data_IF_120260785821
#
_entry.id   IF_120260785821
#
_cell.length_a   1.000
_cell.length_b   1.000
_cell.length_c   1.000
_cell.angle_alpha   90.00
_cell.angle_beta   90.00
_cell.angle_gamma   90.00
#
_symmetry.space_group_name_H-M   'P 1'
#
loop_
_entity.id
_entity.type
_entity.pdbx_description
1 polymer ?
#
# COMPACT_ATOMS: atom_id res chain seq x y z
N UNK A 1 2.68 1.13 -14.85
CA UNK A 1 2.33 2.36 -15.90
C UNK A 1 1.75 3.70 -14.60
N UNK A 2 2.09 4.64 -15.55
CA UNK A 2 1.91 5.61 -14.54
C UNK A 2 0.37 6.76 -14.37
N UNK A 3 0.25 7.54 -13.29
CA UNK A 3 -1.22 8.44 -13.29
C UNK A 3 -1.32 9.55 -14.56
N UNK A 4 0.38 9.62 -15.15
CA UNK A 4 -0.38 10.13 -16.70
C UNK A 4 -0.37 10.06 -17.39
N UNK A 5 -0.05 8.71 -17.56
CA UNK A 5 -1.12 7.56 -18.84
C UNK A 5 -2.39 7.33 -18.61
N UNK A 6 -3.06 7.28 -16.92
CA UNK A 6 -4.13 6.87 -16.76
C UNK A 6 -4.76 8.25 -17.31
N UNK A 7 -4.58 10.08 -17.11
CA UNK A 7 -5.53 10.86 -16.56
C UNK A 7 -5.48 11.10 -18.56
N UNK A 8 -4.01 11.02 -19.11
CA UNK A 8 -4.06 10.76 -20.38
C UNK A 8 -5.61 10.14 -21.45
N UNK A 9 -5.37 9.07 -21.14
CA UNK A 9 -6.19 7.71 -21.85
C UNK A 9 -7.40 8.20 -21.09
N UNK A 10 -7.95 8.19 -19.96
CA UNK A 10 -9.50 8.27 -19.69
C UNK A 10 -10.26 9.26 -19.56
N UNK A 11 -8.95 10.50 -19.27
CA UNK A 11 -9.14 11.82 -19.18
C UNK A 11 -10.18 12.02 -17.86
N UNK A 12 -9.42 11.54 -16.79
CA UNK A 12 -9.25 11.36 -15.40
C UNK A 12 -8.77 12.67 -14.59
N UNK A 13 -8.72 13.08 -13.64
CA UNK A 13 -7.50 13.24 -12.80
C UNK A 13 -6.80 12.43 -11.59
N UNK A 14 -6.70 11.53 -11.81
CA UNK A 14 -6.00 10.61 -10.43
C UNK A 14 -4.99 10.87 -10.46
N UNK A 15 -5.04 11.17 -8.92
CA UNK A 15 -3.45 11.51 -8.17
C UNK A 15 -3.51 10.70 -6.99
N UNK A 16 -2.02 10.21 -6.46
CA UNK A 16 -2.21 10.03 -5.10
C UNK A 16 -2.72 10.92 -3.99
N UNK A 17 -3.40 10.46 -3.28
CA UNK A 17 -4.04 11.01 -1.91
C UNK A 17 -5.30 11.94 -2.59
N UNK A 18 -6.03 11.37 -4.01
CA UNK A 18 -7.01 11.80 -3.89
C UNK A 18 -8.14 11.16 -4.04
N UNK A 19 -8.77 11.77 -3.37
CA UNK A 19 -10.47 10.73 -2.32
C UNK A 19 -11.35 10.80 -3.72
N UNK A 20 -11.60 9.42 -3.47
CA UNK A 20 -13.12 8.69 -4.82
C UNK A 20 -13.94 8.45 -3.85
N UNK A 21 -14.90 8.26 -4.77
CA UNK A 21 -15.89 6.94 -4.10
C UNK A 21 -16.38 5.98 -5.12
N UNK A 22 -16.53 5.44 -4.94
CA UNK A 22 -16.29 4.11 -6.10
C UNK A 22 -17.15 2.66 -5.65
N UNK A 23 -18.39 2.87 -6.46
CA UNK A 23 -19.37 2.38 -6.11
C UNK A 23 -20.32 1.94 -4.74
N UNK A 24 -20.22 3.55 -4.82
CA UNK A 24 -20.88 3.90 -3.61
C UNK A 24 -19.86 4.27 -1.90
N UNK A 25 -18.66 3.62 -2.11
CA UNK A 25 -17.72 3.12 -1.16
C UNK A 25 -17.02 4.49 -1.22
N UNK A 26 -16.23 5.28 0.16
CA UNK A 26 -15.48 6.17 0.06
C UNK A 26 -14.18 5.71 -0.13
N UNK A 27 -13.01 6.32 -0.82
CA UNK A 27 -11.37 5.56 -0.57
C UNK A 27 -10.83 6.61 -1.34
N UNK A 28 -8.98 6.37 -0.60
CA UNK A 28 -7.97 7.28 -1.31
C UNK A 28 -7.33 6.80 -2.30
N UNK A 29 -7.00 7.01 -3.64
CA UNK A 29 -6.34 6.89 -4.33
C UNK A 29 -4.64 6.50 -3.69
N UNK A 30 -4.04 5.25 -3.57
CA UNK A 30 -2.89 4.76 -3.16
C UNK A 30 -1.77 5.02 -3.80
N UNK A 31 -2.41 5.10 -5.43
CA UNK A 31 -1.08 4.01 -6.26
C UNK A 31 -1.98 3.56 -7.56
N UNK A 32 -1.35 3.46 -8.64
CA UNK A 32 -1.78 2.84 -9.74
C UNK A 32 -0.70 2.15 -10.54
N UNK A 33 -1.19 1.05 -11.04
CA UNK A 33 -0.71 -0.26 -11.88
C UNK A 33 -1.87 -0.80 -13.02
N UNK A 34 -0.96 -1.35 -14.29
CA UNK A 34 -1.65 -1.35 -15.40
C UNK A 34 -2.70 -0.59 -15.59
N UNK A 35 -3.24 0.46 -15.80
CA UNK A 35 -3.80 1.05 -16.17
C UNK A 35 -5.27 1.22 -15.43
N UNK A 36 -5.22 0.89 -13.99
CA UNK A 36 -6.09 0.58 -13.04
C UNK A 36 -5.49 1.72 -11.64
N UNK A 37 -6.57 2.59 -10.75
CA UNK A 37 -5.99 3.00 -10.01
C UNK A 37 -5.93 2.32 -8.97
N UNK A 38 -4.91 1.86 -7.91
CA UNK A 38 -5.17 1.90 -6.47
C UNK A 38 -5.93 2.46 -5.40
N UNK A 39 -6.51 1.91 -4.78
CA UNK A 39 -7.96 2.43 -3.91
C UNK A 39 -7.79 1.68 -3.06
N UNK A 40 -7.30 3.02 -1.58
CA UNK A 40 -7.17 2.24 0.30
C UNK A 40 -8.84 2.79 0.32
N UNK A 41 -9.82 1.73 0.48
CA UNK A 41 -11.23 2.03 0.44
C UNK A 41 -11.25 2.34 2.25
N UNK A 42 -11.82 3.41 2.65
CA UNK A 42 -12.27 3.55 4.13
C UNK A 42 -12.22 2.51 4.95
N UNK A 43 -13.39 1.68 4.42
CA UNK A 43 -13.56 0.42 5.38
C UNK A 43 -12.86 -0.37 5.34
N UNK A 44 -11.69 -0.54 4.55
CA UNK A 44 -10.70 -1.26 4.58
C UNK A 44 -9.76 -0.86 5.34
N UNK A 45 -8.85 -1.77 5.93
CA UNK A 45 -7.23 -1.53 6.70
C UNK A 45 -6.41 -0.82 5.89
N UNK A 46 -5.40 0.58 6.28
CA UNK A 46 -4.31 1.30 5.59
C UNK A 46 -3.98 0.18 4.66
N UNK A 47 -3.36 -0.65 5.30
CA UNK A 47 -2.33 -1.58 4.48
C UNK A 47 -3.16 -2.75 3.40
N UNK A 48 -4.28 -2.55 3.19
CA UNK A 48 -5.16 -2.96 1.94
C UNK A 48 -5.47 -2.27 0.82
N UNK A 49 -5.51 -2.94 -0.38
CA UNK A 49 -6.10 -2.25 -1.91
C UNK A 49 -6.12 -2.71 -2.92
N UNK A 50 -6.87 -2.03 -3.46
CA UNK A 50 -7.70 -2.73 -4.42
C UNK A 50 -7.80 -1.79 -5.82
N UNK A 51 -8.26 -2.45 -6.58
CA UNK A 51 -7.69 -1.97 -8.04
C UNK A 51 -8.61 -2.19 -8.92
N UNK A 52 -9.73 -0.83 -9.12
CA UNK A 52 -10.74 -0.16 -9.38
C UNK A 52 -10.07 0.70 -10.95
N UNK A 53 -10.83 0.03 -11.99
CA UNK A 53 -10.81 0.91 -13.54
C UNK A 53 -11.17 2.38 -13.30
N UNK A 54 -10.44 3.39 -14.22
CA UNK A 54 -10.69 4.74 -14.00
C UNK A 54 -11.63 5.57 -14.35
N UNK A 55 -12.78 4.73 -14.89
CA UNK A 55 -14.09 5.38 -15.16
C UNK A 55 -15.64 4.28 -14.89
N UNK A 56 -15.10 4.13 -14.46
CA UNK A 56 -16.09 2.61 -13.73
C UNK A 56 -17.00 2.74 -12.69
N UNK A 57 -17.81 3.61 -12.20
CA UNK A 57 -18.47 4.23 -11.19
C UNK A 57 -17.53 4.92 -10.08
N UNK A 58 -17.07 5.61 -10.60
CA UNK A 58 -15.64 6.28 -9.63
C UNK A 58 -15.70 7.95 -10.12
N UNK A 59 -16.10 7.99 -8.84
CA UNK A 59 -16.12 9.82 -8.44
C UNK A 59 -14.92 10.16 -7.58
N UNK A 60 -14.54 11.24 -8.99
CA UNK A 60 -13.13 11.87 -8.50
C UNK A 60 -13.58 13.28 -7.56
N UNK A 61 -12.75 13.08 -6.21
CA UNK A 61 -12.70 13.97 -5.61
C UNK A 61 -11.49 14.86 -4.99
N UNK A 62 -11.70 15.89 -3.57
CA UNK A 62 -10.75 16.60 -3.64
C UNK A 62 -9.76 15.85 -2.95
N UNK A 63 -7.97 16.62 -2.75
CA UNK A 63 -6.87 15.84 -2.44
C UNK A 63 -7.41 15.69 -0.79
N UNK A 64 -7.38 14.34 -0.26
CA UNK A 64 -7.61 13.83 1.23
C UNK A 64 -6.16 13.37 1.87
N UNK A 65 -6.26 13.09 3.02
CA UNK A 65 -5.03 12.50 3.66
C UNK A 65 -4.66 11.05 3.66
N UNK A 66 -3.48 10.70 2.99
CA UNK A 66 -3.24 9.05 2.61
C UNK A 66 -3.40 8.67 4.29
N UNK A 67 -3.86 7.38 4.40
CA UNK A 67 -3.55 6.49 5.92
C UNK A 67 -2.61 6.07 5.64
N UNK A 68 -1.68 6.59 6.86
CA UNK A 68 -0.67 5.77 7.32
C UNK A 68 -0.27 4.50 7.70
N UNK A 69 0.02 3.60 7.32
CA UNK A 69 0.32 2.06 7.78
C UNK A 69 0.62 2.27 9.49
N UNK A 70 0.32 1.60 10.23
CA UNK A 70 0.56 1.58 11.98
C UNK A 70 1.97 0.90 11.72
N UNK A 71 2.63 0.80 12.77
CA UNK A 71 4.22 0.42 12.98
C UNK A 71 4.19 -0.84 12.71
N UNK A 72 2.90 -1.93 12.90
CA UNK A 72 3.23 -3.37 13.26
C UNK A 72 2.52 -3.88 11.32
N UNK A 73 1.79 -2.59 10.77
CA UNK A 73 1.42 -3.28 9.42
C UNK A 73 3.17 -3.18 8.81
N UNK A 74 3.65 -1.91 9.11
CA UNK A 74 4.73 -1.33 8.16
C UNK A 74 6.07 -2.92 8.34
N UNK A 75 6.36 -2.85 9.70
CA UNK A 75 7.13 -4.13 9.98
C UNK A 75 6.59 -5.32 9.19
N UNK A 76 5.19 -5.60 8.80
CA UNK A 76 4.82 -6.89 8.10
C UNK A 76 5.21 -6.54 6.84
N UNK A 77 4.63 -5.65 6.36
CA UNK A 77 4.85 -5.46 5.01
C UNK A 77 6.55 -5.16 4.61
N UNK A 78 7.76 -4.84 5.34
CA UNK A 78 8.59 -4.80 5.03
C UNK A 78 9.14 -6.66 5.46
N UNK A 79 8.51 -7.33 6.04
CA UNK A 79 8.90 -8.84 6.51
C UNK A 79 8.54 -9.46 4.76
N UNK A 80 7.22 -9.23 4.09
CA UNK A 80 7.10 -9.66 3.03
C UNK A 80 7.49 -9.36 1.52
N UNK A 81 8.37 -8.01 1.98
CA UNK A 81 8.93 -7.44 0.68
C UNK A 81 10.73 -8.43 1.29
N UNK A 82 11.39 -8.37 2.01
CA UNK A 82 12.00 -9.38 2.49
C UNK A 82 12.22 -10.24 1.87
N UNK A 83 13.38 -11.04 1.17
CA UNK A 83 13.26 -12.68 0.94
C UNK A 83 14.48 -13.17 1.68
N UNK A 84 13.41 -13.02 3.39
CA UNK A 84 13.71 -13.95 4.44
C UNK A 84 12.79 -15.10 4.32
N UNK A 85 14.11 -16.20 4.53
CA UNK A 85 13.28 -17.61 4.43
C UNK A 85 12.87 -17.70 6.15
N UNK A 86 12.62 -16.97 7.03
CA UNK A 86 12.24 -16.63 8.26
C UNK A 86 10.88 -16.47 8.48
N UNK A 87 10.38 -17.06 9.75
CA UNK A 87 9.06 -16.62 10.18
C UNK A 87 8.85 -15.21 10.61
N UNK A 88 7.40 -14.53 10.56
CA UNK A 88 7.22 -13.35 11.01
C UNK A 88 7.78 -13.30 12.87
N UNK A 89 7.94 -14.22 13.60
CA UNK A 89 8.15 -13.91 14.84
C UNK A 89 9.63 -13.85 14.74
N UNK A 90 10.40 -14.63 14.30
CA UNK A 90 11.86 -14.77 14.12
C UNK A 90 12.12 -12.93 13.72
N UNK A 91 11.37 -12.49 12.51
CA UNK A 91 12.19 -11.67 11.86
C UNK A 91 11.44 -10.38 12.94
N UNK A 92 10.52 -10.39 13.75
CA UNK A 92 10.17 -9.23 14.77
C UNK A 92 11.25 -9.45 15.85
N UNK A 93 12.03 -10.58 16.44
CA UNK A 93 12.99 -10.84 17.69
C UNK A 93 12.47 -10.82 18.54
N UNK A 94 11.01 -11.88 18.94
CA UNK A 94 10.20 -12.33 20.06
C UNK A 94 11.23 -13.00 20.89
N UNK A 95 11.99 -13.77 20.73
CA UNK A 95 12.70 -14.86 20.97
C UNK A 95 14.15 -14.74 21.04
N UNK A 96 15.18 -14.85 22.11
CA UNK A 96 16.91 -14.42 22.28
C UNK A 96 17.52 -14.42 20.74
N UNK A 97 17.42 -15.83 20.31
CA UNK A 97 17.88 -16.50 18.92
C UNK A 97 17.36 -15.23 17.88
N UNK A 98 16.16 -14.61 18.03
CA UNK A 98 15.72 -14.38 16.45
C UNK A 98 16.20 -12.87 16.48
N UNK A 99 16.60 -12.31 18.35
CA UNK A 99 16.92 -10.57 18.41
C UNK A 99 18.32 -10.81 18.20
N UNK A 100 18.97 -11.85 18.25
CA UNK A 100 20.57 -11.93 17.87
C UNK A 100 20.50 -12.31 16.09
N UNK A 101 19.81 -12.97 15.44
CA UNK A 101 19.60 -13.52 13.84
C UNK A 101 19.13 -11.84 13.29
N UNK A 102 18.12 -10.98 13.51
CA UNK A 102 17.65 -9.76 13.24
C UNK A 102 18.69 -8.86 13.43
N UNK A 103 19.82 -8.64 14.45
CA UNK A 103 20.77 -8.12 14.65
C UNK A 103 21.91 -8.11 13.50
N UNK A 104 21.68 -9.23 12.98
CA UNK A 104 23.14 -10.33 12.11
C UNK A 104 22.41 -9.40 10.90
N UNK A 105 21.08 -9.56 10.24
CA UNK A 105 20.67 -9.48 9.73
C UNK A 105 20.43 -8.09 8.94
N UNK A 106 20.00 -7.21 10.21
CA UNK A 106 20.74 -5.30 10.22
C UNK A 106 21.78 -5.11 9.56
N UNK A 107 22.76 -5.83 10.34
CA UNK A 107 24.41 -5.51 10.31
C UNK A 107 24.68 -5.97 8.62
N UNK A 108 24.43 -7.04 8.11
CA UNK A 108 24.76 -7.34 6.90
C UNK A 108 23.82 -6.54 5.52
N UNK A 109 23.11 -5.75 6.28
CA UNK A 109 22.13 -4.57 5.22
C UNK A 109 21.39 -5.37 4.21
N UNK A 110 20.69 -6.48 5.24
CA UNK A 110 19.56 -7.26 4.41
C UNK A 110 18.41 -7.10 4.60
N UNK A 111 18.09 -5.84 6.04
CA UNK A 111 16.84 -5.61 6.37
C UNK A 111 16.97 -3.84 7.06
#
# INVERSE_FOLDING_TARGET
MSFEYINKSYGVNACVGRRVIVDGEHGVIVGAKNGYIEVNLDSHKANQKDFYHPTWNVEYLEIGKVRKLTAGQKRYQEYLNADLGCSFAEYLGVDKASREHRKYLKSAGYI
#
